data_IF_124591854552
#
_entry.id   IF_124591854552
#
_cell.length_a   1.000
_cell.length_b   1.000
_cell.length_c   1.000
_cell.angle_alpha   90.00
_cell.angle_beta   90.00
_cell.angle_gamma   90.00
#
_symmetry.space_group_name_H-M   'P 1'
#
loop_
_entity.id
_entity.type
_entity.pdbx_description
1 polymer ?
#
# COMPACT_ATOMS: atom_id res chain seq x y z
N UNK A 1 -62.82 -12.77 -24.52
CA UNK A 1 -63.58 -11.98 -25.16
C UNK A 1 -63.04 -11.71 -26.33
N UNK A 2 -63.71 -12.15 -27.99
CA UNK A 2 -62.83 -11.77 -29.40
C UNK A 2 -62.35 -10.61 -29.21
N UNK A 3 -61.23 -9.94 -29.96
CA UNK A 3 -60.40 -8.64 -29.77
C UNK A 3 -61.15 -8.33 -31.24
N UNK A 4 -62.26 -7.70 -30.85
CA UNK A 4 -62.57 -7.16 -31.99
C UNK A 4 -61.90 -5.82 -32.76
N UNK A 5 -61.08 -5.52 -33.66
CA UNK A 5 -59.86 -4.84 -34.56
C UNK A 5 -60.79 -3.59 -34.89
N UNK A 6 -61.70 -3.40 -34.59
CA UNK A 6 -62.72 -2.00 -34.98
C UNK A 6 -63.07 -1.08 -33.49
N UNK A 7 -62.70 -0.76 -32.19
CA UNK A 7 -62.05 -0.15 -31.66
C UNK A 7 -62.21 1.85 -32.54
N UNK A 8 -63.76 1.72 -32.91
CA UNK A 8 -63.57 3.68 -33.17
C UNK A 8 -63.58 4.39 -31.58
N UNK A 9 -62.70 5.24 -31.82
CA UNK A 9 -61.80 5.85 -30.37
C UNK A 9 -63.25 6.94 -30.24
N UNK A 10 -64.38 6.72 -30.33
CA UNK A 10 -65.56 7.56 -29.79
C UNK A 10 -65.63 7.88 -28.64
N UNK A 11 -66.08 8.64 -27.63
CA UNK A 11 -66.11 9.25 -26.74
C UNK A 11 -66.84 8.48 -25.69
N UNK A 12 -67.75 7.69 -26.24
CA UNK A 12 -68.99 7.22 -25.37
C UNK A 12 -68.38 5.72 -24.86
N UNK A 13 -67.22 5.17 -24.44
CA UNK A 13 -66.89 4.40 -23.57
C UNK A 13 -66.86 5.02 -22.58
N UNK A 14 -67.92 4.59 -21.19
CA UNK A 14 -67.80 4.80 -19.76
C UNK A 14 -67.40 3.60 -19.08
N UNK A 15 -66.20 4.06 -18.87
CA UNK A 15 -64.86 2.57 -17.57
C UNK A 15 -65.79 3.14 -16.31
N UNK A 16 -66.07 2.01 -15.95
CA UNK A 16 -65.75 1.81 -13.91
C UNK A 16 -65.19 2.19 -13.61
N UNK A 17 -65.12 2.57 -12.01
CA UNK A 17 -64.10 3.05 -11.21
C UNK A 17 -63.25 1.91 -10.59
N UNK A 18 -63.75 0.56 -10.60
CA UNK A 18 -63.14 -0.24 -10.59
C UNK A 18 -60.92 -0.42 -10.38
N UNK A 19 -60.95 -0.55 -9.14
CA UNK A 19 -59.70 -0.50 -8.93
C UNK A 19 -58.74 -1.45 -8.88
N UNK A 20 -57.79 -1.60 -10.35
CA UNK A 20 -56.60 -2.68 -11.09
C UNK A 20 -56.41 -2.28 -11.43
N UNK A 21 -54.91 -1.83 -11.31
CA UNK A 21 -54.31 -0.87 -11.38
C UNK A 21 -53.28 -1.02 -12.54
N UNK A 22 -53.07 -0.51 -13.69
CA UNK A 22 -52.03 -0.84 -15.54
C UNK A 22 -50.95 0.14 -14.89
N UNK A 23 -50.03 -0.66 -15.42
CA UNK A 23 -48.51 0.50 -15.79
C UNK A 23 -48.64 0.13 -16.73
N UNK A 24 -48.82 1.39 -17.80
CA UNK A 24 -48.11 1.65 -18.98
C UNK A 24 -46.94 2.03 -19.94
N UNK A 25 -46.14 1.58 -21.01
CA UNK A 25 -44.90 2.02 -21.58
C UNK A 25 -44.57 3.21 -21.12
N UNK A 26 -46.07 4.23 -20.81
CA UNK A 26 -45.40 5.76 -21.03
C UNK A 26 -45.30 5.81 -19.37
N UNK A 27 -45.03 5.04 -18.16
CA UNK A 27 -45.21 5.45 -17.20
C UNK A 27 -45.81 6.17 -16.45
N UNK A 28 -47.43 6.12 -17.00
CA UNK A 28 -48.74 6.10 -15.87
C UNK A 28 -49.58 5.26 -15.99
N UNK A 29 -49.99 5.23 -14.52
CA UNK A 29 -50.90 4.11 -14.13
C UNK A 29 -52.15 4.46 -14.43
N UNK A 30 -52.81 3.69 -14.54
CA UNK A 30 -53.99 3.51 -15.54
C UNK A 30 -55.20 2.49 -14.61
N UNK A 31 -55.93 3.35 -13.89
CA UNK A 31 -56.68 2.59 -12.28
C UNK A 31 -57.45 1.61 -13.07
N UNK A 32 -57.95 1.13 -14.14
CA UNK A 32 -58.01 -0.29 -14.38
C UNK A 32 -57.69 -0.30 -16.18
N UNK A 33 -58.29 -1.46 -16.70
CA UNK A 33 -57.77 -1.91 -18.33
C UNK A 33 -58.64 -0.89 -19.19
N UNK A 34 -59.80 -1.09 -18.92
CA UNK A 34 -60.70 0.16 -19.60
C UNK A 34 -60.05 1.38 -19.38
N UNK A 35 -59.92 2.15 -18.60
CA UNK A 35 -58.87 3.41 -19.10
C UNK A 35 -57.85 3.69 -19.85
N UNK A 36 -57.06 2.29 -19.69
CA UNK A 36 -55.69 2.17 -19.92
C UNK A 36 -56.15 2.21 -22.15
N UNK A 37 -56.91 1.35 -21.88
CA UNK A 37 -57.61 0.66 -23.81
C UNK A 37 -57.78 1.99 -24.18
N UNK A 38 -58.74 3.26 -23.33
CA UNK A 38 -59.54 4.10 -24.11
C UNK A 38 -57.71 5.06 -24.58
N UNK A 39 -57.13 4.83 -23.84
CA UNK A 39 -55.24 5.80 -23.72
C UNK A 39 -54.86 5.35 -25.51
N UNK A 40 -54.84 3.87 -25.41
CA UNK A 40 -54.23 2.75 -26.18
C UNK A 40 -55.09 3.46 -27.64
N UNK A 41 -56.41 3.65 -27.68
CA UNK A 41 -57.14 3.94 -28.69
C UNK A 41 -56.12 5.24 -29.46
N UNK A 42 -56.05 5.78 -28.46
CA UNK A 42 -55.42 7.03 -29.13
C UNK A 42 -53.95 7.20 -29.26
N UNK A 43 -53.40 6.74 -28.32
CA UNK A 43 -51.88 6.48 -28.99
C UNK A 43 -51.43 4.60 -29.13
N UNK A 44 -51.56 4.09 -30.03
CA UNK A 44 -51.27 3.12 -30.33
C UNK A 44 -50.10 2.32 -30.04
N UNK A 45 -48.93 3.49 -29.58
CA UNK A 45 -47.49 2.66 -29.29
C UNK A 45 -48.01 2.73 -28.00
N UNK A 46 -48.66 3.23 -27.31
CA UNK A 46 -48.63 2.58 -25.99
C UNK A 46 -49.21 0.72 -25.25
N UNK A 47 -48.10 0.46 -24.86
CA UNK A 47 -48.03 -1.00 -24.69
C UNK A 47 -47.99 -1.28 -23.09
N UNK A 48 -49.00 -2.73 -22.36
CA UNK A 48 -48.86 -2.90 -21.21
C UNK A 48 -47.46 -2.97 -20.46
N UNK A 49 -47.05 -1.83 -19.84
CA UNK A 49 -45.54 -2.37 -19.16
C UNK A 49 -45.35 -3.45 -17.94
N UNK A 50 -46.88 -3.80 -16.72
CA UNK A 50 -46.95 -4.86 -15.98
C UNK A 50 -48.45 -4.50 -15.25
N UNK A 51 -48.68 -5.65 -14.84
CA UNK A 51 -50.08 -5.26 -13.76
C UNK A 51 -49.58 -4.76 -12.87
N UNK A 52 -50.89 -3.98 -12.11
CA UNK A 52 -50.59 -2.86 -10.74
C UNK A 52 -49.76 -1.78 -11.44
N UNK A 53 -49.77 -0.69 -10.71
CA UNK A 53 -49.72 0.81 -10.70
C UNK A 53 -48.01 0.75 -10.85
N UNK A 54 -47.61 1.53 -11.52
CA UNK A 54 -45.83 2.23 -12.07
C UNK A 54 -45.54 2.16 -10.65
N UNK A 55 -43.77 2.06 -10.71
CA UNK A 55 -43.14 2.46 -9.93
C UNK A 55 -43.19 4.11 -10.20
N UNK A 56 -42.75 4.75 -9.17
CA UNK A 56 -42.48 5.87 -8.76
C UNK A 56 -40.90 6.29 -8.99
N UNK A 57 -40.58 7.13 -9.98
CA UNK A 57 -39.28 8.12 -10.65
C UNK A 57 -39.10 9.38 -10.00
N UNK A 58 -39.16 9.57 -8.68
CA UNK A 58 -38.63 10.92 -7.93
C UNK A 58 -37.50 10.97 -8.09
N UNK A 59 -36.35 10.38 -8.51
CA UNK A 59 -34.76 10.52 -7.86
C UNK A 59 -34.56 11.57 -8.79
N UNK A 60 -33.43 12.07 -7.74
CA UNK A 60 -32.35 13.25 -7.87
C UNK A 60 -31.28 12.38 -8.85
N UNK A 61 -30.85 12.96 -9.79
CA UNK A 61 -29.53 12.53 -10.82
C UNK A 61 -28.54 13.49 -9.75
N UNK A 62 -27.77 12.62 -8.66
CA UNK A 62 -26.27 12.77 -8.02
C UNK A 62 -25.92 11.40 -8.58
N UNK A 63 -24.58 11.35 -8.13
CA UNK A 63 -23.75 10.14 -8.41
C UNK A 63 -23.78 10.05 -7.18
N UNK A 64 -24.20 8.34 -6.46
CA UNK A 64 -23.57 7.54 -5.42
C UNK A 64 -24.14 6.56 -5.05
N UNK A 65 -23.14 5.58 -6.07
CA UNK A 65 -23.60 4.26 -6.75
C UNK A 65 -23.81 3.12 -6.14
N UNK A 66 -24.70 2.23 -6.09
CA UNK A 66 -24.67 1.02 -5.72
C UNK A 66 -24.62 -0.02 -6.70
N UNK A 67 -24.36 -1.19 -6.64
CA UNK A 67 -23.97 -2.19 -7.73
C UNK A 67 -24.90 -3.28 -6.77
N UNK A 68 -26.03 -3.81 -8.06
CA UNK A 68 -26.87 -5.12 -7.64
C UNK A 68 -26.33 -6.86 -7.48
N UNK A 69 -26.96 -7.77 -7.59
CA UNK A 69 -26.92 -9.19 -7.78
C UNK A 69 -26.87 -9.33 -9.49
N UNK A 70 -26.67 -8.26 -9.82
CA UNK A 70 -27.13 -8.16 -11.81
C UNK A 70 -25.62 -8.02 -12.41
N UNK A 71 -24.65 -7.42 -11.47
CA UNK A 71 -23.20 -6.24 -11.84
C UNK A 71 -23.63 -5.66 -12.23
N UNK A 72 -25.41 -4.67 -12.00
CA UNK A 72 -25.52 -3.49 -12.72
C UNK A 72 -25.69 -2.59 -11.93
N UNK A 73 -24.43 -1.35 -12.36
CA UNK A 73 -24.59 0.09 -10.99
C UNK A 73 -25.52 0.71 -11.46
N UNK A 74 -26.17 1.13 -10.51
CA UNK A 74 -27.04 2.24 -10.08
C UNK A 74 -26.83 3.52 -9.65
N UNK A 75 -27.05 4.75 -9.96
CA UNK A 75 -26.70 5.61 -10.08
C UNK A 75 -26.45 6.47 -8.25
N UNK A 76 -27.50 6.15 -7.67
CA UNK A 76 -28.03 6.05 -6.70
C UNK A 76 -29.03 4.69 -5.53
N UNK A 77 -29.10 4.81 -4.74
CA UNK A 77 -29.93 4.04 -3.72
C UNK A 77 -31.20 4.08 -4.33
N UNK A 78 -31.89 5.40 -4.51
CA UNK A 78 -32.92 5.81 -5.32
C UNK A 78 -33.23 4.85 -6.40
N UNK A 79 -32.50 4.89 -7.28
CA UNK A 79 -32.76 4.58 -8.53
C UNK A 79 -32.50 3.40 -8.56
N UNK A 80 -31.82 2.81 -7.79
CA UNK A 80 -31.86 1.36 -7.36
C UNK A 80 -33.38 0.56 -7.01
N UNK A 81 -33.90 1.25 -6.15
CA UNK A 81 -35.18 1.10 -5.17
C UNK A 81 -36.17 0.83 -6.60
N UNK A 82 -36.20 1.89 -7.46
CA UNK A 82 -37.00 1.98 -8.61
C UNK A 82 -36.81 0.79 -9.51
N UNK A 83 -35.50 0.57 -10.02
CA UNK A 83 -35.71 -0.68 -10.84
C UNK A 83 -36.02 -1.98 -10.28
N UNK A 84 -35.84 -2.11 -9.18
CA UNK A 84 -36.14 -3.23 -8.12
C UNK A 84 -37.56 -3.54 -7.77
N UNK A 85 -38.17 -2.35 -7.78
CA UNK A 85 -39.75 -2.31 -8.02
C UNK A 85 -40.38 -2.62 -9.25
N UNK A 86 -39.22 -2.41 -10.70
CA UNK A 86 -40.01 -2.85 -11.98
C UNK A 86 -39.88 -3.98 -11.64
N UNK A 87 -38.41 -4.75 -11.45
CA UNK A 87 -38.25 -6.11 -11.77
C UNK A 87 -39.23 -7.38 -10.68
N UNK A 88 -39.26 -6.38 -9.70
CA UNK A 88 -40.43 -6.99 -8.62
C UNK A 88 -41.90 -7.05 -9.61
N UNK A 89 -42.92 -6.63 -10.43
CA UNK A 89 -43.68 -6.36 -10.85
C UNK A 89 -43.78 -6.91 -12.00
N UNK A 90 -42.62 -6.75 -13.04
CA UNK A 90 -42.61 -7.11 -14.24
C UNK A 90 -41.80 -8.49 -14.24
N UNK A 91 -40.77 -9.26 -14.32
CA UNK A 91 -40.32 -10.23 -13.69
C UNK A 91 -40.23 -11.19 -12.65
N UNK A 92 -41.09 -11.10 -11.43
CA UNK A 92 -40.91 -11.46 -10.36
C UNK A 92 -40.04 -11.71 -9.70
N UNK A 93 -38.63 -11.15 -10.15
CA UNK A 93 -37.46 -10.95 -9.43
C UNK A 93 -37.71 -9.44 -8.49
N UNK A 94 -36.23 -10.01 -7.54
CA UNK A 94 -36.05 -9.03 -6.14
C UNK A 94 -34.69 -9.14 -6.56
N UNK A 95 -34.56 -7.40 -7.06
CA UNK A 95 -32.82 -7.30 -6.92
C UNK A 95 -32.05 -7.15 -5.41
N UNK A 96 -31.04 -7.25 -5.32
CA UNK A 96 -30.06 -7.00 -3.91
C UNK A 96 -28.73 -6.13 -4.21
N UNK A 97 -28.69 -5.12 -3.10
CA UNK A 97 -27.24 -4.69 -3.29
C UNK A 97 -26.24 -5.44 -2.76
N UNK A 98 -25.68 -6.01 -4.21
CA UNK A 98 -24.02 -6.23 -3.71
C UNK A 98 -23.19 -5.82 -2.73
N UNK A 99 -22.91 -4.31 -3.50
CA UNK A 99 -22.05 -3.38 -3.25
C UNK A 99 -22.69 -1.54 -3.10
N UNK A 100 -22.18 -0.97 -1.64
CA UNK A 100 -22.45 0.22 -1.71
C UNK A 100 -21.48 1.10 -2.34
N UNK A 101 -21.32 0.62 -3.75
CA UNK A 101 -20.27 1.15 -4.59
C UNK A 101 -20.63 0.75 -6.19
N UNK A 102 -20.30 1.33 -7.19
CA UNK A 102 -20.72 0.78 -8.69
C UNK A 102 -19.64 -0.60 -9.03
N UNK A 103 -20.63 -1.44 -9.59
CA UNK A 103 -19.83 -2.85 -9.80
C UNK A 103 -18.46 -2.42 -10.74
N UNK A 104 -17.94 -3.62 -10.66
CA UNK A 104 -16.60 -3.58 -10.95
C UNK A 104 -15.89 -3.19 -12.01
N UNK A 105 -16.86 -3.91 -13.18
CA UNK A 105 -16.31 -3.41 -14.75
C UNK A 105 -16.93 -1.98 -15.12
N UNK A 106 -17.89 -1.50 -14.05
CA UNK A 106 -18.14 -0.11 -14.27
C UNK A 106 -17.44 1.07 -13.57
N UNK A 107 -17.01 0.61 -12.60
CA UNK A 107 -16.00 1.50 -11.49
C UNK A 107 -14.82 2.17 -12.26
N UNK A 108 -14.55 1.73 -13.13
CA UNK A 108 -13.45 2.58 -14.24
C UNK A 108 -14.02 3.59 -15.18
N UNK A 109 -15.44 3.26 -15.64
CA UNK A 109 -15.69 3.73 -16.77
C UNK A 109 -16.21 5.12 -16.28
N UNK A 110 -16.00 5.94 -15.31
CA UNK A 110 -16.89 7.40 -15.09
C UNK A 110 -15.68 8.23 -15.73
N UNK A 111 -16.35 9.21 -16.00
CA UNK A 111 -15.49 10.38 -17.12
C UNK A 111 -15.49 11.15 -15.63
N UNK A 112 -14.41 11.67 -14.82
CA UNK A 112 -13.93 12.98 -14.15
C UNK A 112 -13.71 13.53 -14.97
N UNK A 113 -13.84 14.79 -14.03
CA UNK A 113 -13.86 16.05 -15.09
C UNK A 113 -13.04 16.28 -15.50
N UNK A 114 -13.51 16.93 -17.11
CA UNK A 114 -12.18 16.40 -18.16
C UNK A 114 -11.00 17.90 -17.81
N UNK A 115 -11.13 18.75 -16.98
CA UNK A 115 -10.00 19.67 -16.61
C UNK A 115 -9.31 19.01 -15.65
N UNK A 116 -9.36 17.82 -14.79
CA UNK A 116 -8.49 17.00 -13.70
C UNK A 116 -8.48 15.89 -14.11
N UNK A 117 -7.04 16.09 -14.37
CA UNK A 117 -6.11 15.40 -15.61
C UNK A 117 -6.54 13.69 -15.28
N UNK A 118 -7.06 12.48 -15.79
CA UNK A 118 -6.69 11.44 -15.91
C UNK A 118 -5.37 10.47 -15.82
N UNK A 119 -5.57 9.50 -14.70
CA UNK A 119 -6.20 8.63 -14.38
C UNK A 119 -6.16 8.67 -12.98
N UNK A 120 -7.84 7.39 -12.99
CA UNK A 120 -7.86 6.73 -11.82
C UNK A 120 -8.80 7.27 -10.74
N UNK A 121 -10.38 7.22 -11.42
CA UNK A 121 -11.32 6.74 -10.28
C UNK A 121 -10.77 5.66 -9.43
N UNK A 122 -11.08 5.82 -8.18
CA UNK A 122 -10.64 4.47 -7.44
C UNK A 122 -11.99 3.54 -7.75
N UNK A 123 -11.85 2.21 -7.35
CA UNK A 123 -12.80 0.98 -7.34
C UNK A 123 -14.16 0.79 -6.81
N UNK A 124 -14.08 2.11 -5.95
CA UNK A 124 -15.65 2.35 -5.54
C UNK A 124 -16.45 4.08 -5.98
N UNK A 125 -15.62 4.17 -7.20
CA UNK A 125 -16.28 5.54 -7.70
C UNK A 125 -15.69 6.92 -7.21
N UNK A 126 -15.12 7.01 -5.82
CA UNK A 126 -14.87 8.02 -5.70
C UNK A 126 -13.30 8.89 -6.17
N UNK A 127 -13.58 10.07 -6.83
CA UNK A 127 -11.89 10.42 -7.26
C UNK A 127 -11.40 10.75 -6.37
N UNK A 128 -9.80 10.92 -6.33
CA UNK A 128 -8.47 11.86 -5.32
C UNK A 128 -8.95 13.36 -5.70
N UNK A 129 -10.43 13.77 -5.33
CA UNK A 129 -10.57 15.41 -5.46
C UNK A 129 -9.59 16.59 -4.47
N UNK A 130 -8.98 16.80 -5.20
CA UNK A 130 -8.07 18.36 -4.60
C UNK A 130 -7.46 18.85 -2.61
N UNK A 131 -6.48 18.44 -3.47
CA UNK A 131 -5.66 19.48 -2.41
C UNK A 131 -5.68 20.56 -3.23
N UNK A 132 -5.59 21.49 -3.25
CA UNK A 132 -5.33 22.76 -3.80
C UNK A 132 -5.96 23.04 -5.11
N UNK A 133 -6.78 24.25 -4.97
CA UNK A 133 -7.40 24.96 -6.39
C UNK A 133 -6.61 25.05 -7.38
N UNK A 134 -5.21 25.30 -7.96
CA UNK A 134 -4.97 24.81 -9.20
C UNK A 134 -4.27 23.87 -9.11
N UNK A 135 -4.38 23.37 -10.62
CA UNK A 135 -3.24 22.37 -11.15
C UNK A 135 -2.10 22.48 -10.67
N UNK A 136 -1.45 20.94 -9.71
CA UNK A 136 -0.17 21.07 -9.21
C UNK A 136 0.99 21.69 -10.66
N UNK A 137 1.07 22.94 -10.24
CA UNK A 137 1.35 24.03 -10.97
C UNK A 137 2.78 23.36 -11.86
N UNK A 138 2.69 22.99 -13.01
CA UNK A 138 4.65 22.55 -13.43
C UNK A 138 5.27 23.73 -13.34
N UNK A 139 4.70 24.72 -13.42
CA UNK A 139 5.69 26.28 -13.40
C UNK A 139 6.51 26.42 -11.85
N UNK A 140 7.73 25.82 -11.67
CA UNK A 140 8.72 26.24 -11.06
C UNK A 140 8.57 26.32 -9.27
N UNK A 141 8.16 24.96 -9.01
CA UNK A 141 8.57 25.01 -7.48
C UNK A 141 9.00 23.23 -7.31
N UNK A 142 10.16 22.67 -7.98
CA UNK A 142 10.82 21.73 -7.98
C UNK A 142 11.39 21.55 -6.18
N UNK A 143 10.57 20.61 -5.72
CA UNK A 143 10.85 20.28 -3.98
C UNK A 143 10.84 18.73 -4.22
N UNK A 144 11.51 17.94 -4.90
CA UNK A 144 11.49 16.68 -4.82
C UNK A 144 11.21 15.93 -3.74
N UNK A 145 10.41 14.71 -3.36
CA UNK A 145 10.24 14.19 -2.19
C UNK A 145 10.22 12.43 -2.36
N UNK A 146 10.85 11.82 -1.89
CA UNK A 146 11.38 10.64 -1.92
C UNK A 146 9.80 9.52 -1.27
N UNK A 147 9.30 8.90 -1.44
CA UNK A 147 8.22 7.74 -0.79
C UNK A 147 8.68 6.88 -0.21
N UNK A 148 7.93 5.91 0.46
CA UNK A 148 8.12 4.96 1.10
C UNK A 148 8.27 4.11 0.36
N UNK A 149 7.82 3.73 -0.70
CA UNK A 149 8.29 2.58 -1.88
C UNK A 149 9.85 3.21 -2.85
N UNK A 150 10.20 4.23 -2.70
CA UNK A 150 11.37 4.59 -3.26
C UNK A 150 11.10 5.28 -4.45
N UNK A 151 9.69 5.89 -5.02
CA UNK A 151 9.63 6.64 -6.16
C UNK A 151 9.82 8.02 -5.81
N UNK A 152 10.31 8.76 -6.24
CA UNK A 152 10.71 9.99 -6.55
C UNK A 152 9.32 10.78 -7.04
N UNK A 153 8.71 11.92 -6.39
CA UNK A 153 7.92 12.81 -6.77
C UNK A 153 8.30 14.47 -6.83
N UNK A 154 7.92 14.94 -7.84
CA UNK A 154 8.50 16.35 -8.12
C UNK A 154 7.75 17.47 -6.84
N UNK A 155 7.40 17.12 -6.51
CA UNK A 155 6.51 18.18 -5.33
C UNK A 155 5.71 17.47 -4.45
N UNK A 156 5.36 18.04 -3.57
CA UNK A 156 3.64 17.30 -2.17
C UNK A 156 2.80 17.06 -3.07
N UNK A 157 2.52 18.21 -3.91
CA UNK A 157 1.37 18.10 -4.42
C UNK A 157 1.13 16.43 -5.62
N UNK A 158 2.08 16.16 -6.39
CA UNK A 158 2.78 14.96 -7.15
C UNK A 158 2.29 13.69 -6.07
N UNK A 159 2.85 13.73 -4.55
CA UNK A 159 3.39 13.01 -3.76
C UNK A 159 1.75 12.50 -2.95
N UNK A 160 1.42 13.44 -3.19
CA UNK A 160 -1.02 13.68 -2.03
C UNK A 160 -1.31 12.96 -3.10
N UNK A 161 -1.32 13.42 -4.10
CA UNK A 161 -1.93 12.58 -5.14
C UNK A 161 -1.89 11.18 -4.91
N UNK A 162 -0.44 10.61 -5.26
CA UNK A 162 -0.05 9.36 -5.57
C UNK A 162 -0.77 8.62 -3.88
N UNK A 163 -0.03 9.03 -2.98
CA UNK A 163 -0.92 8.87 -1.79
C UNK A 163 -1.96 8.44 -2.19
N UNK A 164 -3.09 9.22 -2.32
CA UNK A 164 -4.39 8.97 -2.47
C UNK A 164 -4.49 7.51 -3.35
N UNK A 165 -4.02 7.53 -4.22
CA UNK A 165 -4.07 6.56 -5.14
C UNK A 165 -3.78 5.23 -5.25
N UNK A 166 -2.42 5.05 -4.42
CA UNK A 166 -2.48 3.99 -3.57
C UNK A 166 -3.28 3.59 -2.04
N UNK A 167 -3.86 4.13 -1.43
CA UNK A 167 -4.95 3.97 -0.66
C UNK A 167 -6.10 3.73 -1.21
N UNK A 168 -6.51 4.24 -1.92
CA UNK A 168 -7.61 3.92 -2.84
C UNK A 168 -7.47 2.36 -3.86
N UNK A 169 -6.57 2.72 -4.74
CA UNK A 169 -6.62 1.35 -5.71
C UNK A 169 -5.95 0.42 -5.12
N UNK A 170 -4.93 0.39 -4.35
CA UNK A 170 -4.02 -0.52 -3.86
C UNK A 170 -3.95 -0.61 -2.16
N UNK A 171 -5.18 -0.41 -1.97
CA UNK A 171 -4.95 -0.62 0.00
C UNK A 171 -3.62 -0.26 0.54
N UNK A 172 -3.12 0.43 -0.17
CA UNK A 172 -1.47 0.91 0.27
C UNK A 172 -1.62 2.17 1.42
N UNK A 173 -0.63 2.50 2.44
CA UNK A 173 -0.51 3.85 2.51
C UNK A 173 0.85 4.21 2.01
N UNK A 174 1.28 5.37 1.22
CA UNK A 174 2.65 6.08 1.18
C UNK A 174 2.91 6.83 2.09
N UNK A 175 3.78 6.77 2.47
CA UNK A 175 4.35 7.88 3.43
C UNK A 175 5.77 8.22 2.98
N UNK A 176 6.43 9.50 3.19
CA UNK A 176 7.01 10.12 3.20
C UNK A 176 8.22 9.93 3.85
N UNK A 177 9.46 9.13 2.88
CA UNK A 177 10.63 8.70 3.38
C UNK A 177 11.75 9.82 3.80
N UNK A 178 11.71 10.49 2.73
CA UNK A 178 12.36 11.91 3.33
C UNK A 178 12.21 12.89 2.16
N UNK A 179 12.75 14.43 2.47
CA UNK A 179 12.93 15.18 1.54
C UNK A 179 14.08 15.35 0.15
N UNK A 180 13.72 15.63 -0.70
CA UNK A 180 14.69 15.25 -1.71
C UNK A 180 14.53 13.77 -2.67
N UNK A 181 15.43 13.52 -3.63
CA UNK A 181 15.19 12.59 -4.62
C UNK A 181 15.74 11.05 -4.21
N UNK A 182 14.79 10.46 -4.32
CA UNK A 182 14.96 8.90 -3.96
C UNK A 182 16.68 8.60 -4.14
N UNK A 183 17.37 8.24 -3.56
CA UNK A 183 18.57 7.44 -3.92
C UNK A 183 18.48 6.58 -4.66
N UNK A 184 19.36 6.51 -5.78
CA UNK A 184 19.26 5.38 -6.76
C UNK A 184 19.80 4.16 -6.72
N UNK A 185 18.89 2.78 -6.86
CA UNK A 185 18.69 1.43 -6.29
C UNK A 185 19.63 0.29 -7.44
N UNK A 186 20.24 1.20 -8.42
CA UNK A 186 20.48 0.77 -10.19
C UNK A 186 21.66 -0.48 -9.59
N UNK A 187 21.74 -1.46 -8.92
CA UNK A 187 22.66 -2.47 -8.30
C UNK A 187 22.88 -3.49 -9.05
N UNK A 188 21.90 -3.91 -9.69
CA UNK A 188 21.06 -5.26 -10.20
C UNK A 188 22.63 -5.77 -11.64
N UNK A 189 23.07 -4.76 -12.10
CA UNK A 189 24.12 -5.41 -13.38
C UNK A 189 25.34 -5.23 -12.82
N UNK A 190 25.69 -5.43 -11.78
CA UNK A 190 27.04 -5.23 -11.12
C UNK A 190 27.47 -6.88 -11.29
N UNK A 191 28.59 -7.17 -12.12
CA UNK A 191 28.85 -8.70 -12.04
C UNK A 191 30.30 -8.41 -11.28
N UNK A 192 31.45 -7.11 -10.88
CA UNK A 192 32.23 -7.45 -9.85
C UNK A 192 31.64 -6.79 -8.61
N UNK A 193 31.52 -7.85 -7.76
CA UNK A 193 30.71 -7.18 -6.33
C UNK A 193 31.76 -7.19 -5.51
N UNK A 194 31.90 -6.30 -4.81
CA UNK A 194 33.59 -6.22 -3.89
C UNK A 194 32.42 -6.45 -2.32
N UNK A 195 32.23 -6.68 -1.34
CA UNK A 195 32.32 -6.23 -0.15
C UNK A 195 33.05 -5.33 0.87
N UNK A 196 32.07 -5.00 1.42
CA UNK A 196 33.11 -3.78 2.41
C UNK A 196 32.23 -3.47 3.26
N UNK A 197 32.97 -3.16 4.56
CA UNK A 197 32.48 -3.08 6.31
C UNK A 197 32.44 -1.15 6.31
N UNK A 198 31.36 -0.62 6.75
CA UNK A 198 31.42 0.29 7.02
C UNK A 198 31.41 1.06 8.74
N UNK A 199 31.45 1.92 8.84
CA UNK A 199 31.95 2.92 10.38
C UNK A 199 30.94 2.23 11.52
N UNK A 200 29.83 2.08 10.98
CA UNK A 200 28.50 1.34 11.55
C UNK A 200 28.70 -0.23 11.88
N UNK A 201 29.60 -0.83 11.33
CA UNK A 201 29.99 -2.42 11.35
C UNK A 201 28.43 -2.92 10.80
N UNK A 202 28.15 -2.54 9.55
CA UNK A 202 27.73 -3.29 8.78
C UNK A 202 28.05 -3.73 7.44
N UNK A 203 27.54 -4.91 7.17
CA UNK A 203 28.73 -5.39 5.77
C UNK A 203 27.59 -4.89 4.33
N UNK A 204 28.04 -4.34 3.07
CA UNK A 204 27.74 -3.76 2.24
C UNK A 204 28.06 -5.23 0.88
N UNK A 205 27.77 -5.89 0.04
CA UNK A 205 28.16 -6.83 -0.94
C UNK A 205 28.83 -5.73 -2.07
N UNK A 206 28.33 -4.41 -2.20
CA UNK A 206 28.75 -4.29 -3.36
C UNK A 206 29.45 -2.69 -2.73
N UNK A 207 30.00 -1.52 -3.50
CA UNK A 207 30.23 -0.22 -4.07
C UNK A 207 28.94 0.19 -4.02
N UNK A 208 28.31 -0.26 -5.09
CA UNK A 208 26.78 0.48 -4.98
C UNK A 208 25.83 0.28 -4.08
N UNK A 209 25.74 -0.92 -3.22
CA UNK A 209 25.04 -0.87 -2.08
C UNK A 209 25.24 0.24 -0.76
N UNK A 210 26.47 0.21 -0.95
CA UNK A 210 27.65 0.87 0.09
C UNK A 210 26.93 2.24 -0.24
N UNK A 211 27.16 3.07 -1.42
CA UNK A 211 26.47 4.60 -1.80
C UNK A 211 25.27 4.64 -1.48
N UNK A 212 24.80 3.35 -1.89
CA UNK A 212 23.11 3.97 -1.99
C UNK A 212 22.79 4.13 -0.24
N UNK A 213 23.50 3.11 0.76
CA UNK A 213 23.35 3.54 2.19
C UNK A 213 24.24 4.59 2.46
N UNK A 214 24.89 5.00 1.97
CA UNK A 214 25.40 6.67 2.64
C UNK A 214 24.47 7.78 2.29
N UNK A 215 23.95 7.41 0.51
CA UNK A 215 22.98 8.26 0.18
C UNK A 215 21.98 8.66 0.88
N UNK A 216 21.02 7.00 1.66
CA UNK A 216 20.11 7.43 3.10
C UNK A 216 20.17 7.70 4.14
N UNK A 217 21.45 6.99 4.73
CA UNK A 217 22.10 7.89 6.10
C UNK A 217 22.47 9.83 5.97
N UNK A 218 22.21 10.25 4.82
CA UNK A 218 22.37 11.45 4.78
C UNK A 218 21.11 12.28 4.84
N UNK A 219 20.22 11.81 3.75
CA UNK A 219 18.94 12.11 3.91
C UNK A 219 17.89 12.00 5.34
N UNK A 220 18.49 11.15 5.99
CA UNK A 220 17.74 10.48 7.33
C UNK A 220 18.22 10.94 8.31
N UNK A 221 19.63 10.83 8.72
CA UNK A 221 20.49 10.86 9.70
C UNK A 221 21.09 12.49 9.56
N UNK A 222 21.51 13.18 8.45
CA UNK A 222 22.40 14.11 8.10
C UNK A 222 23.89 13.24 8.46
N UNK A 223 24.22 12.46 8.11
CA UNK A 223 25.80 11.67 8.28
C UNK A 223 25.71 11.14 7.14
N UNK A 224 27.02 10.90 6.44
CA UNK A 224 27.72 10.46 5.33
C UNK A 224 28.75 9.02 6.47
N UNK A 225 28.17 7.51 6.10
CA UNK A 225 28.84 6.60 6.30
C UNK A 225 30.36 6.64 5.55
N UNK A 226 31.50 5.99 6.70
CA UNK A 226 32.34 5.66 6.20
C UNK A 226 32.92 4.19 5.81
N UNK A 227 33.68 4.44 4.97
CA UNK A 227 34.31 2.86 4.91
C UNK A 227 35.07 3.00 6.04
N UNK A 228 35.52 1.61 6.83
CA UNK A 228 35.80 1.21 7.62
C UNK A 228 37.05 -0.07 7.73
N UNK A 229 36.46 -1.10 6.60
CA UNK A 229 37.79 -1.61 5.63
C UNK A 229 37.15 -2.37 4.91
N UNK A 230 37.83 -2.92 3.84
CA UNK A 230 37.44 -3.72 2.62
C UNK A 230 36.72 -5.20 3.05
N UNK A 231 36.28 -5.83 2.37
CA UNK A 231 35.66 -7.16 2.44
C UNK A 231 34.44 -7.23 3.90
N UNK A 232 33.56 -8.15 4.35
CA UNK A 232 32.85 -8.42 5.26
C UNK A 232 33.61 -8.06 6.43
N UNK A 233 32.33 -7.18 7.15
CA UNK A 233 32.48 -6.88 8.86
C UNK A 233 32.61 -8.17 9.89
N UNK A 234 34.02 -7.92 10.39
CA UNK A 234 34.59 -9.24 11.35
C UNK A 234 33.19 -9.32 12.34
N UNK A 235 32.50 -10.63 12.43
CA UNK A 235 31.76 -10.88 13.68
C UNK A 235 32.20 -11.58 14.93
N UNK A 236 31.70 -11.32 15.76
CA UNK A 236 31.77 -12.14 16.96
C UNK A 236 31.33 -13.27 16.78
N UNK A 237 31.50 -14.55 16.67
CA UNK A 237 31.11 -16.10 16.96
C UNK A 237 31.15 -16.45 17.33
N UNK A 238 30.01 -16.45 18.99
CA UNK A 238 29.96 -16.78 19.83
C UNK A 238 29.54 -18.52 20.30
N UNK A 239 31.09 -19.08 19.84
CA UNK A 239 30.96 -20.60 19.78
C UNK A 239 30.89 -20.66 20.99
N UNK A 240 30.67 -22.29 21.44
CA UNK A 240 31.12 -22.80 22.48
C UNK A 240 32.28 -23.18 23.52
N UNK A 241 33.40 -23.02 22.83
CA UNK A 241 34.69 -23.05 22.62
C UNK A 241 35.25 -21.90 22.80
N UNK A 242 34.86 -20.81 22.57
CA UNK A 242 35.34 -19.41 23.14
C UNK A 242 35.08 -19.13 24.16
N UNK A 243 33.33 -19.10 24.35
CA UNK A 243 33.24 -18.75 25.25
C UNK A 243 33.50 -19.28 26.99
N UNK A 244 33.93 -20.58 26.40
CA UNK A 244 34.47 -21.02 27.32
C UNK A 244 36.04 -20.88 27.94
N UNK A 245 36.67 -20.13 27.12
CA UNK A 245 38.31 -19.29 27.43
C UNK A 245 37.98 -18.68 27.95
N UNK A 246 39.73 -18.76 29.29
CA UNK A 246 39.82 -17.19 29.80
C UNK A 246 40.31 -16.20 29.53
N UNK A 247 40.32 -15.23 30.06
CA UNK A 247 40.89 -13.92 29.42
C UNK A 247 42.62 -14.13 28.80
N UNK A 248 42.94 -13.42 27.90
CA UNK A 248 43.87 -13.65 26.69
C UNK A 248 44.82 -12.44 26.71
N UNK A 249 45.76 -12.12 26.78
CA UNK A 249 46.74 -11.35 25.94
C UNK A 249 47.13 -11.37 24.94
N UNK A 250 47.22 -10.30 23.97
CA UNK A 250 48.05 -10.04 22.57
C UNK A 250 49.39 -9.84 22.85
N UNK A 251 50.23 -9.77 21.29
CA UNK A 251 51.56 -9.38 21.53
C UNK A 251 51.25 -7.57 21.25
N UNK A 252 50.51 -7.14 21.33
CA UNK A 252 50.26 -5.53 21.56
C UNK A 252 50.31 -5.54 22.64
N UNK A 253 50.39 -6.56 23.71
CA UNK A 253 50.04 -6.12 24.87
C UNK A 253 48.78 -5.57 25.66
N UNK A 254 47.41 -5.94 24.38
CA UNK A 254 45.52 -5.97 25.01
C UNK A 254 45.19 -6.95 25.70
N UNK A 255 44.37 -6.98 26.71
CA UNK A 255 44.20 -7.80 27.48
C UNK A 255 42.21 -7.69 26.47
N UNK A 256 42.19 -9.57 26.49
CA UNK A 256 41.00 -9.63 25.79
C UNK A 256 40.31 -10.75 26.75
N UNK A 257 38.66 -10.21 26.66
CA UNK A 257 37.33 -11.03 27.63
C UNK A 257 37.79 -12.65 27.73
N UNK A 258 38.07 -13.00 26.28
CA UNK A 258 38.05 -14.47 25.81
C UNK A 258 38.27 -14.42 24.22
N UNK A 259 38.86 -15.55 23.90
CA UNK A 259 38.89 -15.85 22.76
C UNK A 259 38.29 -15.48 21.20
N UNK A 260 37.32 -15.20 21.83
CA UNK A 260 36.41 -14.68 20.07
C UNK A 260 36.66 -13.08 20.33
N UNK A 261 36.61 -12.64 21.60
CA UNK A 261 36.92 -11.24 21.55
C UNK A 261 38.30 -10.95 20.80
N UNK A 262 39.39 -12.07 21.18
CA UNK A 262 40.76 -11.80 20.60
C UNK A 262 40.43 -12.24 19.05
N UNK A 263 39.64 -13.01 18.88
CA UNK A 263 39.55 -13.45 17.05
C UNK A 263 39.21 -12.10 16.35
N UNK A 264 37.99 -11.21 17.30
CA UNK A 264 37.51 -10.40 16.61
C UNK A 264 38.04 -8.84 16.33
N UNK A 265 39.34 -8.81 17.46
CA UNK A 265 40.30 -7.56 17.29
C UNK A 265 41.40 -8.25 16.48
N UNK A 266 41.89 -9.55 16.04
CA UNK A 266 42.77 -10.00 15.60
C UNK A 266 41.98 -9.93 13.95
N UNK A 267 40.59 -9.93 13.47
CA UNK A 267 40.37 -10.17 11.87
C UNK A 267 40.44 -8.74 11.62
N UNK A 268 39.93 -7.42 12.63
CA UNK A 268 40.03 -6.04 12.68
C UNK A 268 41.21 -5.75 12.83
N UNK A 269 42.21 -5.92 12.69
CA UNK A 269 44.32 -5.25 12.73
C UNK A 269 44.26 -6.10 11.61
N UNK A 270 43.70 -7.11 11.25
CA UNK A 270 44.23 -7.90 9.82
C UNK A 270 43.65 -7.01 8.61
N UNK A 271 42.51 -6.56 8.77
CA UNK A 271 42.10 -5.76 7.41
C UNK A 271 42.51 -4.54 7.51
N UNK A 272 42.23 -3.68 8.75
CA UNK A 272 42.64 -1.79 8.70
C UNK A 272 43.83 -2.19 8.77
N UNK A 273 45.17 -2.66 9.19
CA UNK A 273 46.39 -2.34 9.21
C UNK A 273 47.20 -3.58 9.09
N UNK A 274 46.81 -4.27 7.68
CA UNK A 274 47.54 -6.20 7.63
C UNK A 274 48.86 -6.26 8.34
N UNK A 275 48.23 -6.07 10.03
CA UNK A 275 48.46 -6.83 11.11
C UNK A 275 48.28 -7.75 11.61
N UNK A 276 48.88 -9.14 11.48
CA UNK A 276 48.36 -10.23 12.38
C UNK A 276 49.20 -10.01 13.88
N UNK A 277 48.17 -9.70 14.96
CA UNK A 277 48.41 -9.89 16.22
C UNK A 277 48.16 -11.35 16.49
N UNK A 278 49.05 -11.81 17.62
CA UNK A 278 49.06 -13.12 17.83
C UNK A 278 48.40 -13.40 19.33
N UNK A 279 48.53 -14.32 19.71
CA UNK A 279 48.50 -14.72 21.27
C UNK A 279 49.52 -14.46 22.02
N UNK A 280 49.55 -14.14 23.04
CA UNK A 280 51.12 -14.42 23.83
C UNK A 280 51.00 -14.79 24.86
N UNK A 281 49.96 -14.81 25.71
CA UNK A 281 50.12 -15.73 27.33
C UNK A 281 47.97 -15.65 26.97
N UNK A 282 47.43 -16.50 27.96
CA UNK A 282 46.67 -17.16 28.30
C UNK A 282 46.05 -17.26 29.59
N UNK A 283 45.17 -17.42 30.43
CA UNK A 283 44.66 -18.19 31.58
C UNK A 283 43.72 -19.45 31.47
N UNK A 284 43.89 -20.54 31.85
CA UNK A 284 42.75 -21.52 31.45
C UNK A 284 41.99 -21.12 33.06
N UNK A 285 40.39 -21.02 32.86
CA UNK A 285 39.15 -21.26 33.47
C UNK A 285 39.36 -22.25 34.45
N UNK A 286 39.66 -23.31 34.58
CA UNK A 286 40.17 -24.55 35.05
C UNK A 286 40.92 -24.16 36.53
N UNK A 287 41.63 -23.10 36.37
CA UNK A 287 42.73 -22.69 37.46
C UNK A 287 41.88 -21.76 38.18
N UNK A 288 41.22 -21.03 37.92
CA UNK A 288 40.42 -19.69 38.56
C UNK A 288 39.27 -20.73 39.59
N UNK A 289 39.18 -21.64 39.49
CA UNK A 289 38.52 -22.18 40.70
C UNK A 289 39.09 -22.67 42.03
N UNK A 290 40.37 -22.70 42.14
CA UNK A 290 41.46 -23.29 43.21
C UNK A 290 42.34 -22.70 43.68
N UNK A 291 42.10 -21.06 43.79
CA UNK A 291 43.19 -20.38 44.17
C UNK A 291 41.84 -19.05 44.95
N UNK A 292 41.85 -19.47 46.12
CA UNK A 292 40.87 -17.75 46.85
C UNK A 292 41.89 -16.49 47.58
N UNK A 293 42.42 -15.95 46.57
CA UNK A 293 43.30 -15.12 47.15
C UNK A 293 44.10 -14.16 46.14
N UNK A 294 43.09 -13.85 44.65
CA UNK A 294 42.94 -12.62 43.51
C UNK A 294 41.93 -12.51 43.37
N UNK A 295 41.40 -11.95 44.39
CA UNK A 295 40.09 -11.34 44.24
C UNK A 295 40.55 -9.42 44.01
N UNK A 296 41.89 -8.88 43.89
CA UNK A 296 42.08 -7.96 43.48
C UNK A 296 42.42 -7.88 41.69
N UNK A 297 42.60 -9.11 40.65
CA UNK A 297 42.78 -9.30 39.70
C UNK A 297 42.20 -8.86 38.31
N UNK A 298 41.05 -8.21 38.29
CA UNK A 298 40.26 -7.87 37.38
C UNK A 298 41.52 -6.80 36.32
N UNK A 299 42.23 -6.64 36.72
CA UNK A 299 43.13 -5.40 35.93
C UNK A 299 44.22 -6.41 35.33
N UNK A 300 44.22 -6.09 34.30
CA UNK A 300 46.17 -6.32 33.49
C UNK A 300 46.61 -7.27 33.46
N UNK A 301 45.78 -8.80 32.71
CA UNK A 301 46.56 -9.72 32.50
C UNK A 301 47.89 -9.34 31.81
N UNK A 302 47.83 -8.63 30.97
CA UNK A 302 49.22 -8.20 30.53
C UNK A 302 50.02 -7.68 31.62
N UNK A 303 49.83 -7.30 32.46
CA UNK A 303 51.08 -6.78 33.74
C UNK A 303 50.95 -7.70 34.40
N UNK A 304 50.40 -8.94 34.80
CA UNK A 304 51.16 -10.19 35.83
C UNK A 304 52.06 -10.56 35.02
N UNK A 305 51.89 -11.06 33.59
CA UNK A 305 53.31 -11.11 32.72
C UNK A 305 54.40 -10.09 32.84
N UNK A 306 54.16 -9.17 32.79
CA UNK A 306 55.60 -7.80 32.77
C UNK A 306 56.41 -8.46 34.23
N UNK A 307 55.25 -8.98 35.48
CA UNK A 307 56.09 -9.94 36.61
C UNK A 307 57.10 -10.89 36.70
N UNK A 308 56.33 -11.45 35.53
CA UNK A 308 57.23 -13.13 35.69
C UNK A 308 57.86 -13.51 34.53
N UNK A 309 58.78 -12.41 34.13
CA UNK A 309 59.95 -13.05 33.02
C UNK A 309 60.48 -14.22 33.50
N UNK A 310 60.11 -15.36 33.14
CA UNK A 310 60.91 -16.57 33.30
C UNK A 310 60.75 -17.25 31.84
#
# INVERSE_FOLDING_TARGET
MEINEAMNCNNMIECDKHYEPICGTDGITYVNQCRFMKARCHDKTLLLAYNGECCINRCEQHWAPVCDNHNVTHLNLCMFNVQNCIAKRRDSQSLSIVSMFACPDDACNMHCKPNDYQPVCASNGVCCEEITTTKCDNNDNLSPICDSEGHTHNNLCEYERMACLSRKRFRTNLTIRYWGECCSNNCQHETNKMSLCDDKQTTHDSWCKFRLAQCESHHLYNRTLQVAYMGDCCTISRTENCLNSGPICDTDAVTHRDLCTFRHKQCIMNRTQHKLIKIAYYVSRYIYKLRYLLIYYHIHICTISADYNI
#
